data_IF_564079639015
#
_entry.id   IF_564079639015
#
_cell.length_a   1.000
_cell.length_b   1.000
_cell.length_c   1.000
_cell.angle_alpha   90.00
_cell.angle_beta   90.00
_cell.angle_gamma   90.00
#
_symmetry.space_group_name_H-M   'P 1'
#
loop_
_entity.id
_entity.type
_entity.pdbx_description
1 polymer ?
#
# COMPACT_ATOMS: atom_id res chain seq x y z
N UNK A 1 -16.59 -2.71 -6.37
CA UNK A 1 -15.29 -3.28 -6.60
C UNK A 1 -15.10 -4.37 -7.70
N UNK A 2 -14.18 -4.08 -8.80
CA UNK A 2 -13.79 -5.39 -9.57
C UNK A 2 -12.39 -6.03 -9.05
N UNK A 3 -12.72 -7.22 -8.56
CA UNK A 3 -11.58 -7.92 -8.24
C UNK A 3 -10.61 -8.30 -9.54
N UNK A 4 -10.87 -8.47 -10.54
CA UNK A 4 -10.21 -8.92 -11.66
C UNK A 4 -9.34 -7.95 -12.37
N UNK A 5 -10.11 -6.69 -12.33
CA UNK A 5 -8.97 -5.59 -13.28
C UNK A 5 -8.26 -5.41 -12.01
N UNK A 6 -8.54 -5.72 -10.73
CA UNK A 6 -7.34 -5.06 -9.28
C UNK A 6 -6.34 -6.29 -9.46
N UNK A 7 -6.47 -7.32 -10.42
CA UNK A 7 -5.86 -8.53 -10.06
C UNK A 7 -4.75 -8.13 -11.26
N UNK A 8 -5.19 -8.04 -12.69
CA UNK A 8 -4.56 -7.37 -13.54
C UNK A 8 -3.88 -6.22 -13.65
N UNK A 9 -4.37 -5.09 -12.85
CA UNK A 9 -3.67 -3.80 -12.46
C UNK A 9 -2.22 -4.28 -11.42
N UNK A 10 -2.67 -4.75 -10.04
CA UNK A 10 -1.79 -4.90 -9.36
C UNK A 10 -1.01 -6.15 -9.53
N UNK A 11 -1.45 -6.96 -10.19
CA UNK A 11 -0.74 -8.12 -11.09
C UNK A 11 0.62 -7.47 -11.99
N UNK A 12 0.89 -6.50 -12.60
CA UNK A 12 1.49 -5.78 -13.69
C UNK A 12 1.52 -5.92 -14.92
N UNK A 13 0.49 -6.21 -14.99
CA UNK A 13 0.25 -6.98 -16.70
C UNK A 13 0.16 -5.37 -17.69
N UNK A 14 -0.06 -4.67 -17.41
CA UNK A 14 0.27 -3.30 -18.06
C UNK A 14 1.47 -3.14 -17.98
N UNK A 15 2.29 -3.45 -17.13
CA UNK A 15 4.41 -3.13 -16.81
C UNK A 15 4.59 -3.50 -18.08
N UNK A 16 3.96 -4.69 -18.63
CA UNK A 16 4.50 -5.72 -19.59
C UNK A 16 4.50 -5.36 -21.02
N UNK A 17 3.48 -4.10 -21.29
CA UNK A 17 3.27 -3.45 -22.64
C UNK A 17 4.29 -2.24 -22.97
N UNK A 18 4.65 -1.66 -24.16
CA UNK A 18 5.10 -0.97 -24.24
C UNK A 18 4.56 0.77 -24.39
N UNK A 19 4.95 1.72 -23.85
CA UNK A 19 4.59 2.74 -23.84
C UNK A 19 3.17 2.75 -22.75
N UNK A 20 3.03 2.10 -22.02
CA UNK A 20 2.21 2.15 -20.95
C UNK A 20 2.57 2.06 -19.51
N UNK A 21 2.21 3.33 -19.28
CA UNK A 21 2.59 3.66 -17.57
C UNK A 21 0.89 3.39 -17.00
N UNK A 22 1.62 3.19 -15.47
CA UNK A 22 0.17 3.35 -14.61
C UNK A 22 0.31 3.90 -13.40
N UNK A 23 -0.48 4.45 -12.78
CA UNK A 23 -0.71 5.23 -11.67
C UNK A 23 -1.62 5.27 -11.00
N UNK A 24 -1.41 4.87 -9.74
CA UNK A 24 -2.39 4.50 -8.76
C UNK A 24 -3.32 5.89 -8.06
N UNK A 25 -3.88 5.97 -8.19
CA UNK A 25 -4.57 7.25 -7.31
C UNK A 25 -6.04 7.01 -6.30
N UNK A 26 -5.97 7.05 -5.17
CA UNK A 26 -6.86 6.74 -3.96
C UNK A 26 -8.08 7.30 -4.44
N UNK A 27 -9.54 6.36 -4.26
CA UNK A 27 -10.68 6.93 -4.20
C UNK A 27 -10.87 7.03 -5.94
N UNK A 28 -10.17 6.50 -6.44
CA UNK A 28 -10.43 6.84 -8.38
C UNK A 28 -11.10 5.68 -9.05
N UNK A 29 -11.47 5.45 -9.65
CA UNK A 29 -12.24 4.21 -10.89
C UNK A 29 -10.73 4.19 -11.71
N UNK A 30 -10.15 2.15 -12.10
CA UNK A 30 -9.42 2.57 -12.87
C UNK A 30 -9.90 2.61 -14.84
N UNK A 31 -9.00 3.30 -14.99
CA UNK A 31 -9.28 4.17 -16.37
C UNK A 31 -8.28 4.15 -17.41
N UNK A 32 -8.22 3.31 -18.65
CA UNK A 32 -7.50 3.22 -19.71
C UNK A 32 -7.12 4.97 -20.16
N UNK A 33 -5.79 5.96 -20.49
CA UNK A 33 -5.83 7.18 -21.02
C UNK A 33 -5.08 6.65 -22.54
N UNK A 34 -5.23 7.26 -23.57
CA UNK A 34 -4.68 6.75 -24.81
C UNK A 34 -4.04 8.26 -25.17
N UNK A 35 -2.87 8.34 -25.17
CA UNK A 35 -2.84 10.16 -25.72
C UNK A 35 -1.83 9.65 -27.45
N UNK A 36 -1.85 10.97 -27.89
CA UNK A 36 -1.27 10.96 -29.35
C UNK A 36 -0.82 12.18 -29.63
N UNK A 37 0.52 12.94 -29.52
CA UNK A 37 0.97 13.96 -29.53
C UNK A 37 0.95 14.74 -28.13
N UNK A 38 0.78 13.94 -27.02
CA UNK A 38 0.25 14.91 -26.00
C UNK A 38 -0.82 15.72 -25.17
N UNK A 39 -2.08 14.87 -26.41
CA UNK A 39 -2.99 15.15 -26.08
C UNK A 39 -4.01 13.58 -26.18
N UNK A 40 -4.85 13.91 -25.38
CA UNK A 40 -5.69 12.62 -24.43
C UNK A 40 -6.87 12.32 -25.90
N UNK A 41 -6.46 11.40 -26.55
CA UNK A 41 -7.37 10.97 -27.49
C UNK A 41 -8.62 10.15 -27.09
N UNK A 42 -8.47 9.05 -25.97
CA UNK A 42 -9.60 8.11 -25.92
C UNK A 42 -8.98 8.03 -24.06
N UNK A 43 -10.49 7.51 -23.45
CA UNK A 43 -10.52 7.51 -22.15
C UNK A 43 -11.66 6.13 -22.05
N UNK A 44 -10.91 5.01 -21.76
CA UNK A 44 -11.81 4.11 -21.31
C UNK A 44 -11.88 3.27 -20.16
N UNK A 45 -13.29 3.14 -19.68
CA UNK A 45 -13.31 2.43 -17.96
C UNK A 45 -12.83 1.18 -18.35
N UNK A 46 -11.71 0.62 -17.13
CA UNK A 46 -11.37 -0.53 -17.03
C UNK A 46 -12.28 -1.22 -16.53
N UNK A 47 -13.18 -0.67 -15.83
CA UNK A 47 -14.08 -1.43 -14.86
C UNK A 47 -15.42 -1.89 -15.24
N UNK A 48 -15.89 -1.39 -16.71
CA UNK A 48 -16.65 -1.93 -17.44
C UNK A 48 -16.36 -3.68 -17.88
N UNK A 49 -14.86 -3.75 -18.15
CA UNK A 49 -14.64 -5.16 -18.55
C UNK A 49 -14.51 -6.28 -17.28
N UNK A 50 -15.20 -6.88 -17.27
CA UNK A 50 -15.22 -8.12 -16.04
C UNK A 50 -14.34 -9.68 -16.62
N UNK A 51 -13.64 -9.12 -17.43
CA UNK A 51 -12.50 -10.46 -17.36
C UNK A 51 -11.29 -9.98 -17.78
N UNK A 52 -9.78 -10.76 -17.58
CA UNK A 52 -9.03 -10.57 -18.21
C UNK A 52 -8.30 -10.73 -19.40
N UNK A 53 -8.93 -11.15 -20.06
CA UNK A 53 -8.66 -11.79 -21.35
C UNK A 53 -9.53 -10.75 -22.08
N UNK A 54 -10.25 -10.23 -21.78
CA UNK A 54 -10.79 -9.02 -22.42
C UNK A 54 -10.13 -7.86 -22.02
N UNK A 55 -9.36 -7.73 -20.65
CA UNK A 55 -8.36 -6.25 -20.58
C UNK A 55 -7.18 -6.77 -21.80
N UNK A 56 -6.60 -8.24 -21.17
CA UNK A 56 -5.19 -8.46 -22.83
C UNK A 56 -5.88 -8.05 -24.12
N UNK A 57 -7.01 -8.42 -24.35
CA UNK A 57 -7.65 -8.29 -26.10
C UNK A 57 -7.63 -6.66 -26.14
N UNK A 58 -8.38 -5.89 -25.31
CA UNK A 58 -8.22 -4.44 -25.15
C UNK A 58 -7.15 -3.94 -25.58
N UNK A 59 -5.94 -4.39 -24.75
CA UNK A 59 -4.85 -3.84 -24.86
C UNK A 59 -4.28 -3.96 -26.75
N UNK A 60 -4.18 -5.40 -27.01
CA UNK A 60 -3.87 -5.37 -28.24
C UNK A 60 -5.00 -4.72 -29.21
N UNK A 61 -6.53 -4.52 -29.03
CA UNK A 61 -6.85 -4.13 -30.31
C UNK A 61 -6.35 -2.88 -29.92
N UNK A 62 -6.34 -1.86 -28.89
CA UNK A 62 -5.65 -0.51 -29.05
C UNK A 62 -4.53 -0.52 -29.41
N UNK A 63 -3.91 -1.54 -29.82
CA UNK A 63 -2.63 -1.75 -30.69
C UNK A 63 -0.87 -1.51 -29.85
N UNK A 64 -1.28 -1.82 -28.62
CA UNK A 64 -0.21 -1.92 -27.72
C UNK A 64 0.24 -3.62 -27.46
N UNK A 65 1.79 -3.15 -27.73
CA UNK A 65 2.67 -4.03 -28.38
C UNK A 65 3.47 -4.67 -26.68
N UNK A 66 3.76 -6.20 -26.92
CA UNK A 66 4.24 -6.75 -25.40
C UNK A 66 5.62 -5.83 -25.57
N UNK A 67 6.38 -5.86 -24.46
CA UNK A 67 8.21 -5.26 -24.16
C UNK A 67 8.41 -6.76 -25.31
N UNK A 68 10.14 -6.72 -24.77
CA UNK A 68 10.70 -7.82 -25.96
C UNK A 68 10.83 -9.15 -24.42
N UNK A 69 11.68 -10.13 -24.23
CA UNK A 69 11.32 -10.84 -23.84
C UNK A 69 12.50 -10.59 -22.80
N UNK A 70 13.58 -10.14 -23.01
CA UNK A 70 14.25 -9.74 -22.47
C UNK A 70 14.22 -8.62 -21.27
N UNK A 71 12.89 -7.70 -21.90
CA UNK A 71 12.79 -6.65 -20.88
C UNK A 71 11.89 -6.86 -20.20
N UNK A 72 10.52 -8.06 -20.08
CA UNK A 72 9.91 -8.55 -19.72
C UNK A 72 10.38 -9.33 -18.23
N UNK A 73 11.42 -10.05 -18.51
CA UNK A 73 12.49 -10.80 -17.57
C UNK A 73 12.84 -9.68 -16.80
N UNK A 74 13.55 -8.87 -17.06
CA UNK A 74 14.24 -8.06 -16.18
C UNK A 74 13.01 -7.31 -15.12
N UNK A 75 11.62 -6.67 -15.75
CA UNK A 75 10.48 -6.53 -14.82
C UNK A 75 10.43 -7.61 -13.73
N UNK A 76 10.07 -8.89 -14.24
CA UNK A 76 9.68 -10.17 -13.81
C UNK A 76 11.01 -10.24 -12.60
N UNK A 77 12.56 -10.06 -12.75
CA UNK A 77 13.22 -10.25 -11.65
C UNK A 77 13.70 -8.79 -10.83
N UNK A 78 13.23 -7.62 -11.53
CA UNK A 78 13.05 -6.53 -10.04
C UNK A 78 12.31 -6.73 -9.32
N UNK A 79 10.90 -7.30 -9.93
CA UNK A 79 9.61 -7.40 -9.06
C UNK A 79 10.24 -8.41 -7.64
N UNK A 80 10.68 -9.63 -8.24
CA UNK A 80 11.38 -10.56 -7.17
C UNK A 80 12.24 -10.79 -6.21
N UNK A 81 13.32 -9.52 -6.43
CA UNK A 81 14.22 -8.86 -6.04
C UNK A 81 13.20 -8.06 -4.85
N UNK A 82 12.13 -7.11 -5.54
CA UNK A 82 11.90 -5.92 -4.65
C UNK A 82 10.68 -7.15 -3.56
N UNK A 83 10.17 -8.45 -3.96
CA UNK A 83 9.30 -8.78 -2.81
C UNK A 83 9.92 -9.67 -2.06
N UNK A 84 10.72 -10.02 -2.24
CA UNK A 84 11.89 -10.61 -1.09
C UNK A 84 13.04 -9.76 -0.50
N UNK A 85 13.42 -8.26 -0.82
CA UNK A 85 13.47 -7.04 0.28
C UNK A 85 12.81 -6.72 1.19
N UNK A 86 11.25 -6.77 0.41
CA UNK A 86 9.86 -6.60 1.39
C UNK A 86 9.88 -7.69 2.38
N UNK A 87 9.85 -9.04 2.33
CA UNK A 87 9.73 -9.88 3.10
C UNK A 87 10.81 -9.62 4.23
N UNK A 88 12.05 -9.52 3.88
CA UNK A 88 12.87 -9.58 5.08
C UNK A 88 13.22 -8.79 5.71
N UNK A 89 12.46 -7.20 5.10
CA UNK A 89 12.80 -6.23 5.92
C UNK A 89 11.33 -6.69 7.02
N UNK A 90 10.26 -7.10 6.42
CA UNK A 90 9.36 -7.33 7.62
C UNK A 90 9.21 -8.28 8.20
N UNK A 91 10.05 -9.57 8.19
CA UNK A 91 10.58 -10.69 9.34
C UNK A 91 11.84 -9.87 10.21
N UNK A 92 12.46 -8.65 9.72
CA UNK A 92 13.22 -8.19 10.65
C UNK A 92 12.81 -6.93 11.78
N UNK A 93 11.85 -6.39 11.45
CA UNK A 93 10.49 -5.48 12.48
C UNK A 93 10.48 -6.41 13.45
N UNK A 94 9.50 -7.69 12.67
CA UNK A 94 8.97 -8.70 13.95
C UNK A 94 10.02 -9.10 14.91
N UNK A 95 11.06 -9.40 14.20
CA UNK A 95 12.04 -10.09 15.18
C UNK A 95 12.34 -8.81 16.22
N UNK A 96 12.46 -7.50 15.85
CA UNK A 96 12.80 -6.38 16.93
C UNK A 96 11.69 -6.04 17.74
N UNK A 97 10.44 -5.79 16.82
CA UNK A 97 9.19 -5.95 18.29
C UNK A 97 8.96 -7.05 19.10
N UNK A 98 9.23 -8.31 18.69
CA UNK A 98 9.71 -9.44 19.48
C UNK A 98 10.65 -9.07 20.80
N UNK A 99 11.82 -9.03 20.04
CA UNK A 99 12.83 -8.62 21.13
C UNK A 99 12.62 -7.19 22.10
N UNK A 100 12.32 -6.46 21.69
CA UNK A 100 12.07 -5.42 21.95
C UNK A 100 10.50 -5.74 23.49
N UNK A 101 9.59 -6.29 23.25
CA UNK A 101 8.28 -6.87 23.68
C UNK A 101 9.35 -7.33 24.98
N UNK A 102 10.19 -8.54 24.88
CA UNK A 102 10.92 -9.55 25.69
C UNK A 102 11.35 -8.91 26.80
N UNK A 103 12.04 -7.60 26.24
CA UNK A 103 13.03 -6.67 27.30
C UNK A 103 11.98 -6.06 27.97
N UNK A 104 11.04 -5.62 27.38
CA UNK A 104 9.90 -5.17 28.76
C UNK A 104 9.54 -5.96 29.74
N UNK A 105 8.93 -7.02 28.92
CA UNK A 105 8.62 -8.09 29.95
C UNK A 105 9.40 -8.62 30.95
N UNK A 106 11.25 -8.60 30.63
CA UNK A 106 12.64 -9.07 31.57
C UNK A 106 12.28 -7.48 32.92
N UNK A 107 12.29 -6.08 32.23
CA UNK A 107 12.24 -4.90 33.01
C UNK A 107 11.59 -5.00 33.67
N UNK A 108 10.15 -5.12 33.27
CA UNK A 108 8.91 -5.43 34.30
C UNK A 108 9.16 -6.74 35.26
N UNK A 109 9.52 -7.52 35.42
CA UNK A 109 9.86 -8.23 36.16
C UNK A 109 10.85 -8.25 37.13
N UNK A 110 11.59 -7.99 36.86
CA UNK A 110 12.94 -7.14 37.63
C UNK A 110 12.48 -5.97 38.56
N UNK A 111 11.37 -5.18 38.11
CA UNK A 111 11.22 -4.08 38.99
C UNK A 111 9.76 -4.42 39.99
N UNK A 112 9.57 -6.14 39.96
CA UNK A 112 8.53 -7.11 40.99
C UNK A 112 7.22 -5.88 40.23
N UNK A 113 6.90 -5.35 39.12
CA UNK A 113 5.40 -5.04 39.22
C UNK A 113 4.76 -6.78 38.51
N UNK A 114 3.70 -6.34 38.93
CA UNK A 114 2.41 -7.50 38.67
C UNK A 114 2.14 -7.09 37.43
N UNK A 115 1.81 -7.94 36.34
CA UNK A 115 1.32 -7.51 34.65
C UNK A 115 0.09 -6.76 34.83
N UNK A 116 -0.66 -7.14 35.41
CA UNK A 116 -1.89 -6.84 35.79
C UNK A 116 -1.74 -5.10 36.27
N UNK A 117 -0.70 -4.71 37.18
CA UNK A 117 -1.18 -3.44 37.59
C UNK A 117 -0.23 -2.51 36.07
N UNK A 118 0.28 -2.87 35.76
CA UNK A 118 1.13 -2.16 34.43
C UNK A 118 0.15 -2.13 33.29
N UNK A 119 -0.56 -2.91 33.11
CA UNK A 119 -1.62 -2.42 31.43
C UNK A 119 -2.70 -1.38 32.41
N UNK A 120 -2.73 -1.55 34.01
CA UNK A 120 -3.35 -0.58 34.24
C UNK A 120 -3.32 1.02 34.10
N UNK A 121 -1.45 1.03 34.72
CA UNK A 121 -0.69 2.24 34.07
C UNK A 121 -0.34 2.72 33.08
N UNK A 122 -0.21 1.62 31.99
CA UNK A 122 -0.71 2.15 30.44
C UNK A 122 -1.85 2.51 29.89
N UNK A 123 -3.38 2.41 30.33
CA UNK A 123 -4.21 2.29 30.58
C UNK A 123 -4.36 3.94 30.87
N UNK A 124 -4.01 4.00 31.78
CA UNK A 124 -4.25 5.30 32.36
C UNK A 124 -3.43 6.46 31.98
N UNK A 125 -2.21 5.76 31.48
CA UNK A 125 -1.12 7.12 30.63
C UNK A 125 -1.49 7.58 28.94
N UNK A 126 -2.74 6.53 28.66
CA UNK A 126 -3.17 6.71 26.99
C UNK A 126 -4.24 7.64 27.62
N UNK A 127 -5.18 7.50 28.43
CA UNK A 127 -6.47 7.99 28.73
C UNK A 127 -5.77 9.63 29.22
N UNK A 128 -4.87 9.53 29.81
CA UNK A 128 -4.09 11.08 30.08
C UNK A 128 -3.73 11.52 29.32
N UNK A 129 -2.84 11.15 27.85
CA UNK A 129 -2.22 11.56 26.84
C UNK A 129 -3.55 11.82 25.98
N UNK A 130 -4.56 11.04 25.97
CA UNK A 130 -6.60 12.13 25.21
C UNK A 130 -6.65 13.34 25.54
N UNK A 131 -7.05 12.71 27.10
CA UNK A 131 -7.60 13.88 27.58
C UNK A 131 -6.57 15.42 27.48
N UNK A 132 -5.20 15.30 27.97
CA UNK A 132 -4.71 16.55 27.48
C UNK A 132 -4.45 16.81 25.75
N UNK A 133 -4.45 16.02 25.33
CA UNK A 133 -4.32 16.48 23.46
C UNK A 133 -5.95 17.36 23.21
N UNK A 134 -7.30 16.36 23.64
CA UNK A 134 -8.25 16.76 23.84
C UNK A 134 -8.29 18.38 24.70
N UNK A 135 -8.01 18.72 25.73
CA UNK A 135 -7.77 19.93 26.61
C UNK A 135 -6.77 20.74 25.22
N UNK A 136 -5.70 20.24 24.44
CA UNK A 136 -4.78 20.92 23.59
C UNK A 136 -5.77 21.44 22.93
N UNK A 137 -6.36 20.84 21.99
CA UNK A 137 -7.43 21.03 21.03
C UNK A 137 -8.68 22.03 21.03
N UNK A 138 -9.34 21.55 22.00
CA UNK A 138 -10.25 23.00 22.61
C UNK A 138 -9.41 24.25 23.00
N UNK A 139 -8.19 24.42 23.61
CA UNK A 139 -7.64 25.65 23.67
C UNK A 139 -7.32 26.35 22.55
N UNK A 140 -6.48 25.43 21.02
CA UNK A 140 -6.77 25.92 20.19
C UNK A 140 -7.69 26.39 19.02
N UNK A 141 -8.92 25.90 19.38
CA UNK A 141 -10.34 26.25 18.92
C UNK A 141 -10.89 27.91 19.46
N UNK A 142 -10.47 28.15 20.60
CA UNK A 142 -10.80 28.86 21.06
C UNK A 142 -9.72 30.33 20.90
N UNK A 143 -8.90 30.40 20.15
CA UNK A 143 -8.19 31.92 19.96
C UNK A 143 -8.90 32.13 18.25
N UNK A 144 -9.75 31.83 17.43
CA UNK A 144 -9.83 31.69 16.32
C UNK A 144 -11.44 32.51 16.00
N UNK A 145 -11.98 32.77 17.29
CA UNK A 145 -13.38 33.06 17.38
C UNK A 145 -12.65 34.72 18.27
#
# INVERSE_FOLDING_TARGET
MYPKVRIFLKGGYPELYQNVSMTWKEGHDPVLFIYKNGEEQEKIRLAEHDDMEQLEALMLEKGFKFKSEEEMQKIMEEREAMAHARREERERERQFNILKRQKLIEKERAQGIDSKTLLLKHREERDQQRKEAAEKAAAQGRDEL
#
